data_IF_670355438859
#
_entry.id   IF_670355438859
#
_cell.length_a   1.000
_cell.length_b   1.000
_cell.length_c   1.000
_cell.angle_alpha   90.00
_cell.angle_beta   90.00
_cell.angle_gamma   90.00
#
_symmetry.space_group_name_H-M   'P 1'
#
loop_
_entity.id
_entity.type
_entity.pdbx_description
1 polymer ?
#
# COMPACT_ATOMS: atom_id res chain seq x y z
N UNK A 1 -22.59 -2.81 -5.70
CA UNK A 1 -21.22 -2.65 -5.76
C UNK A 1 -20.28 -3.76 -5.87
N UNK A 2 -19.94 -4.03 -7.13
CA UNK A 2 -18.72 -4.85 -7.42
C UNK A 2 -17.01 -4.90 -6.89
N UNK A 3 -17.16 -5.74 -6.43
CA UNK A 3 -15.91 -5.40 -6.22
C UNK A 3 -14.60 -7.04 -6.81
N UNK A 4 -13.90 -6.59 -7.17
CA UNK A 4 -12.81 -7.74 -7.58
C UNK A 4 -11.47 -7.91 -6.78
N UNK A 5 -10.88 -8.71 -7.20
CA UNK A 5 -9.74 -9.21 -6.39
C UNK A 5 -8.18 -9.44 -7.07
N UNK A 6 -7.30 -7.84 -7.59
CA UNK A 6 -6.58 -8.93 -7.84
C UNK A 6 -5.03 -9.45 -6.63
N UNK A 7 -4.33 -10.63 -6.91
CA UNK A 7 -3.64 -10.96 -6.12
C UNK A 7 -1.84 -11.00 -5.85
N UNK A 8 -2.17 -10.46 -7.36
CA UNK A 8 -0.59 -9.85 -7.64
C UNK A 8 -0.49 -8.82 -8.57
N UNK A 9 0.16 -7.38 -8.42
CA UNK A 9 0.19 -6.07 -9.30
C UNK A 9 0.32 -6.48 -10.98
N UNK A 10 0.50 -7.19 -10.92
CA UNK A 10 0.38 -8.05 -12.83
C UNK A 10 -1.22 -8.35 -12.99
N UNK A 11 -2.18 -8.69 -12.04
CA UNK A 11 -3.20 -8.61 -12.53
C UNK A 11 -4.26 -7.14 -11.88
N UNK A 12 -3.46 -6.34 -11.55
CA UNK A 12 -4.65 -5.64 -11.15
C UNK A 12 -5.52 -4.78 -12.24
N UNK A 13 -6.37 -4.27 -12.17
CA UNK A 13 -7.43 -3.65 -13.18
C UNK A 13 -7.73 -2.22 -12.56
N UNK A 14 -8.00 -1.78 -13.77
CA UNK A 14 -8.65 -0.62 -13.50
C UNK A 14 -10.14 -0.54 -12.66
N UNK A 15 -10.48 0.25 -11.63
CA UNK A 15 -11.32 0.48 -11.15
C UNK A 15 -11.23 1.88 -10.04
N UNK A 16 -12.54 2.26 -10.24
CA UNK A 16 -12.74 4.10 -9.35
C UNK A 16 -11.76 3.94 -8.01
N UNK A 17 -11.73 2.79 -7.46
CA UNK A 17 -10.94 2.64 -6.19
C UNK A 17 -10.64 1.65 -6.04
N UNK A 18 -8.76 1.98 -5.67
CA UNK A 18 -8.41 0.88 -4.79
C UNK A 18 -7.53 0.40 -3.72
N UNK A 19 -7.71 -0.71 -3.03
CA UNK A 19 -7.70 -1.14 -1.65
C UNK A 19 -5.78 -1.54 -1.96
N UNK A 20 -4.78 -1.33 -1.76
CA UNK A 20 -3.19 -2.29 -1.24
C UNK A 20 -3.56 -3.20 0.18
N UNK A 21 -3.11 -4.08 -0.12
CA UNK A 21 -3.08 -5.06 0.40
C UNK A 21 -1.76 -5.86 0.67
N UNK A 22 -1.16 -5.32 1.58
CA UNK A 22 0.43 -6.15 1.91
C UNK A 22 0.49 -6.28 3.68
N UNK A 23 -0.09 -7.42 3.99
CA UNK A 23 -0.34 -7.34 5.44
C UNK A 23 1.11 -7.64 6.44
N UNK A 24 2.02 -8.47 5.54
CA UNK A 24 3.18 -8.71 6.48
C UNK A 24 4.43 -8.24 5.62
N UNK A 25 4.71 -6.87 5.53
CA UNK A 25 4.46 -6.06 6.42
C UNK A 25 3.97 -4.72 6.16
N UNK A 26 4.15 -4.61 4.46
CA UNK A 26 4.21 -2.65 4.39
C UNK A 26 2.77 -2.30 4.61
N UNK A 27 1.51 -2.66 4.42
CA UNK A 27 0.46 -1.89 4.69
C UNK A 27 0.19 -1.73 6.29
N UNK A 28 0.98 -2.93 6.82
CA UNK A 28 0.12 -3.54 8.48
C UNK A 28 1.29 -2.00 9.03
N UNK A 29 2.42 -1.89 8.82
CA UNK A 29 3.65 -0.73 9.19
C UNK A 29 3.23 0.38 8.80
N UNK A 30 2.60 0.65 7.76
CA UNK A 30 1.98 2.51 7.09
C UNK A 30 0.74 2.97 8.24
N UNK A 31 0.25 1.65 8.57
CA UNK A 31 -1.32 2.37 9.49
C UNK A 31 -0.71 2.10 10.54
N UNK A 32 -0.03 1.44 11.19
CA UNK A 32 1.04 1.09 12.29
C UNK A 32 1.42 2.98 12.59
N UNK A 33 2.18 3.43 11.87
CA UNK A 33 3.25 4.61 11.72
C UNK A 33 2.25 6.13 11.96
N UNK A 34 1.20 5.99 10.87
CA UNK A 34 0.34 7.04 11.01
C UNK A 34 -0.61 6.90 12.15
N UNK A 35 -1.18 5.91 12.20
CA UNK A 35 -1.93 5.71 13.65
C UNK A 35 -1.51 6.41 15.13
N UNK A 36 0.08 6.42 15.04
CA UNK A 36 0.84 6.86 16.30
C UNK A 36 1.47 8.40 15.80
N UNK A 37 0.64 8.61 14.95
CA UNK A 37 1.23 10.22 15.30
C UNK A 37 2.31 10.59 13.73
N UNK A 38 2.54 9.88 13.03
CA UNK A 38 3.38 10.32 11.93
C UNK A 38 2.51 11.16 10.87
N UNK A 39 3.01 12.20 9.99
CA UNK A 39 2.62 13.12 9.25
C UNK A 39 1.90 12.55 8.07
N UNK A 40 3.45 11.65 7.60
CA UNK A 40 3.25 11.00 6.17
C UNK A 40 4.12 9.70 5.78
N UNK A 41 3.85 8.72 5.28
CA UNK A 41 4.70 7.66 5.03
C UNK A 41 4.99 8.04 3.16
N UNK A 42 6.23 8.12 2.53
CA UNK A 42 6.52 7.63 1.77
C UNK A 42 7.39 6.44 1.32
N UNK A 43 6.63 5.71 0.44
CA UNK A 43 6.81 4.61 -0.62
C UNK A 43 7.89 4.97 -1.47
N UNK A 44 8.82 4.61 -1.30
CA UNK A 44 9.97 4.07 -2.81
C UNK A 44 10.43 2.67 -2.97
N UNK A 45 10.84 2.63 -4.62
CA UNK A 45 10.87 1.50 -4.68
C UNK A 45 12.53 0.79 -4.23
N UNK A 46 13.16 1.68 -3.81
CA UNK A 46 14.78 0.96 -3.84
C UNK A 46 15.10 2.05 -2.60
N UNK A 47 16.42 1.76 -1.87
CA UNK A 47 17.28 2.00 -1.00
C UNK A 47 17.50 3.46 -1.28
N UNK A 48 18.25 3.49 -1.90
CA UNK A 48 18.93 4.97 -2.54
C UNK A 48 18.22 5.56 -2.86
N UNK A 49 16.51 5.62 -3.09
CA UNK A 49 15.64 6.35 -3.11
C UNK A 49 15.14 6.82 -2.33
N UNK A 50 15.41 6.24 -0.92
CA UNK A 50 14.75 6.47 0.25
C UNK A 50 15.88 7.11 1.16
N UNK A 51 17.36 7.46 0.99
CA UNK A 51 18.53 8.17 1.81
C UNK A 51 18.16 9.46 1.52
#
# INVERSE_FOLDING_TARGET
MRIDVAFTPAEAAAAPTGIVVDVIRATSTICQALASGYARVFCTSEVDEAR
#
